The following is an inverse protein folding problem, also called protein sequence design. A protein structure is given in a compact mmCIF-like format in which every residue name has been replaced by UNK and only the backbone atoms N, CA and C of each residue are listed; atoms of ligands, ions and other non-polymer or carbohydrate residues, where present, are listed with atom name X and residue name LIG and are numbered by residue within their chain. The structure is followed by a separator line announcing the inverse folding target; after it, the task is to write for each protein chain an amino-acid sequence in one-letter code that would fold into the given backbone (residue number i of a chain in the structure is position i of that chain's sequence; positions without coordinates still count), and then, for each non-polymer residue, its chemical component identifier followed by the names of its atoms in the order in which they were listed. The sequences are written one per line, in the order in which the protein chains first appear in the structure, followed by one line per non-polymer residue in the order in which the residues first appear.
data_IF_386085010685
#
_entry.id   IF_386085010685
#
_cell.length_a   1.000
_cell.length_b   1.000
_cell.length_c   1.000
_cell.angle_alpha   90.00
_cell.angle_beta   90.00
_cell.angle_gamma   90.00
#
_symmetry.space_group_name_H-M   'P 1'
#
loop_
_entity.id
_entity.type
_entity.pdbx_description
1 polymer ?
#
# COMPACT_ATOMS: atom_id res chain seq x y z
N UNK A 1 4.88 -1.28 5.71
CA UNK A 1 4.89 -0.33 4.48
C UNK A 1 4.76 1.26 5.33
N UNK A 2 3.73 2.25 6.12
CA UNK A 2 3.56 2.91 5.89
C UNK A 2 4.47 3.84 6.88
N UNK A 3 5.44 3.23 7.66
CA UNK A 3 6.76 3.68 8.07
C UNK A 3 7.48 4.00 7.53
N UNK A 4 7.97 3.07 7.02
CA UNK A 4 8.70 3.23 5.80
C UNK A 4 8.98 4.16 4.69
N UNK A 5 7.22 4.34 4.22
CA UNK A 5 7.44 5.46 3.43
C UNK A 5 7.13 6.75 3.68
N UNK A 6 6.55 6.56 5.15
CA UNK A 6 7.39 8.32 5.93
C UNK A 6 8.43 8.70 5.96
N UNK A 7 9.36 7.47 6.56
CA UNK A 7 10.79 7.14 6.82
C UNK A 7 11.43 7.82 5.73
N UNK A 8 10.98 7.45 4.33
CA UNK A 8 11.87 7.18 2.69
C UNK A 8 13.08 7.30 2.67
N UNK A 9 13.11 5.96 3.00
CA UNK A 9 14.82 5.80 2.99
C UNK A 9 15.81 5.99 1.44
N UNK A 10 16.80 6.10 1.52
CA UNK A 10 17.58 6.09 0.44
C UNK A 10 17.96 4.75 -0.34
N UNK A 11 18.33 3.68 0.73
CA UNK A 11 18.74 2.37 0.33
C UNK A 11 17.77 1.44 1.31
N UNK A 12 17.18 0.49 0.68
CA UNK A 12 16.53 -0.92 1.65
C UNK A 12 17.63 -1.57 1.73
N UNK A 13 18.21 -2.37 3.01
CA UNK A 13 18.76 -3.28 3.16
C UNK A 13 17.58 -4.44 3.86
N UNK A 14 17.62 -5.61 3.64
CA UNK A 14 16.99 -6.72 4.00
C UNK A 14 18.08 -8.00 4.23
N UNK A 15 17.49 -7.98 5.38
CA UNK A 15 18.43 -9.28 6.83
C UNK A 15 17.02 -10.53 6.28
N UNK A 16 17.33 -10.82 5.06
CA UNK A 16 16.34 -12.11 4.48
C UNK A 16 16.48 -13.47 4.98
N UNK A 17 15.91 -13.86 6.20
CA UNK A 17 15.74 -14.97 6.74
C UNK A 17 14.64 -16.03 5.96
N UNK A 18 15.20 -17.11 5.78
CA UNK A 18 13.46 -18.09 5.31
C UNK A 18 12.85 -18.89 6.18
N UNK A 19 13.54 -18.84 7.16
CA UNK A 19 13.24 -19.44 8.72
C UNK A 19 11.51 -19.69 8.76
N UNK A 20 10.81 -18.22 8.08
CA UNK A 20 9.12 -18.55 8.46
C UNK A 20 8.65 -19.06 7.22
N UNK A 21 9.16 -19.50 6.66
CA UNK A 21 8.61 -20.73 5.35
C UNK A 21 8.19 -21.60 5.76
N UNK A 22 6.93 -22.31 5.05
CA UNK A 22 6.67 -23.79 5.90
C UNK A 22 8.07 -25.18 5.62
N UNK A 23 7.63 -25.62 6.21
CA UNK A 23 8.67 -26.69 6.53
C UNK A 23 9.75 -26.47 7.70
N UNK A 24 9.76 -25.54 8.39
CA UNK A 24 10.65 -25.27 9.36
C UNK A 24 9.99 -25.83 10.91
N UNK A 25 10.66 -26.74 11.61
CA UNK A 25 9.91 -26.88 13.17
C UNK A 25 9.75 -25.95 14.14
N UNK A 26 8.56 -26.33 14.85
CA UNK A 26 7.66 -25.14 15.32
C UNK A 26 9.36 -24.22 16.86
N UNK A 27 10.07 -25.03 16.91
CA UNK A 27 11.11 -24.45 17.67
C UNK A 27 12.18 -23.68 16.70
N UNK A 28 12.21 -23.88 15.70
CA UNK A 28 12.89 -22.94 14.69
C UNK A 28 12.57 -21.92 13.70
N UNK A 29 11.28 -21.85 13.43
CA UNK A 29 10.23 -21.43 13.02
C UNK A 29 8.71 -21.31 13.01
N UNK A 30 8.37 -22.75 12.66
CA UNK A 30 7.12 -23.02 13.27
C UNK A 30 5.73 -22.10 12.06
N UNK A 31 6.37 -21.52 10.71
CA UNK A 31 5.11 -20.66 10.59
C UNK A 31 5.24 -21.37 8.92
N UNK A 32 4.26 -20.73 8.46
CA UNK A 32 4.07 -21.25 7.09
C UNK A 32 3.40 -20.19 5.89
N UNK A 33 4.55 -19.48 5.51
CA UNK A 33 4.60 -18.58 4.53
C UNK A 33 5.18 -18.88 3.49
N UNK A 34 4.62 -18.72 2.02
CA UNK A 34 4.88 -19.23 1.13
C UNK A 34 5.74 -18.56 0.02
N UNK A 35 6.66 -19.70 -0.26
CA UNK A 35 7.84 -18.87 -1.26
C UNK A 35 7.59 -17.91 -2.02
N UNK A 36 6.42 -17.94 -2.81
CA UNK A 36 5.06 -16.66 -3.17
C UNK A 36 5.29 -15.53 -2.83
N UNK A 37 5.00 -15.55 -1.04
CA UNK A 37 4.82 -14.59 -0.20
C UNK A 37 6.19 -13.33 -0.02
N UNK A 38 7.42 -14.46 -0.25
CA UNK A 38 8.29 -13.73 -0.04
C UNK A 38 8.60 -12.92 -1.49
N UNK A 39 8.52 -13.16 -2.52
CA UNK A 39 8.32 -12.34 -3.74
C UNK A 39 7.60 -11.18 -4.16
N UNK A 40 6.23 -11.61 -3.32
CA UNK A 40 5.31 -10.43 -3.27
C UNK A 40 6.14 -9.39 -2.14
N UNK A 41 6.66 -9.53 -0.65
CA UNK A 41 7.27 -8.75 0.31
C UNK A 41 8.29 -8.16 -0.29
N UNK A 42 9.15 -8.92 -1.46
CA UNK A 42 10.80 -8.24 -2.15
C UNK A 42 9.88 -7.02 -3.13
N UNK A 43 8.84 -7.53 -3.84
CA UNK A 43 8.33 -5.89 -4.81
C UNK A 43 8.02 -4.89 -3.97
N UNK A 44 6.92 -5.34 -2.66
CA UNK A 44 6.40 -4.19 -1.88
C UNK A 44 7.86 -3.12 -1.71
N UNK A 45 8.70 -3.74 -1.00
CA UNK A 45 10.01 -3.62 -0.74
C UNK A 45 10.89 -2.45 -1.76
N UNK A 46 10.53 -2.99 -3.08
CA UNK A 46 11.00 -2.07 -4.68
C UNK A 46 10.24 -0.88 -4.74
N UNK A 47 9.22 -0.53 -3.97
CA UNK A 47 8.36 0.45 -4.03
C UNK A 47 9.20 1.59 -3.63
N UNK A 48 10.43 1.65 -2.99
CA UNK A 48 10.93 2.17 -1.65
C UNK A 48 12.16 2.34 -2.43
N UNK A 49 12.80 3.72 -1.95
CA UNK A 49 14.06 3.92 -2.39
C UNK A 49 14.35 4.02 -4.04
N UNK A 50 13.27 3.87 -4.97
CA UNK A 50 13.29 4.18 -6.31
C UNK A 50 14.34 2.96 -6.82
N UNK A 51 13.40 1.52 -6.02
CA UNK A 51 14.10 0.09 -6.48
C UNK A 51 15.46 0.03 -5.48
N UNK A 52 16.14 0.66 -4.84
CA UNK A 52 17.73 -0.05 -4.39
C UNK A 52 17.36 -0.53 -3.20
N UNK A 53 17.08 -1.80 -3.29
CA UNK A 53 16.86 -2.76 -2.70
C UNK A 53 17.90 -3.91 -2.59
N UNK A 54 18.89 -4.51 -1.43
CA UNK A 54 19.43 -5.10 -1.57
C UNK A 54 18.96 -6.43 -0.35
N UNK A 55 19.03 -7.65 -0.81
CA UNK A 55 18.40 -8.84 0.25
C UNK A 55 19.90 -9.42 0.73
N UNK A 56 20.18 -9.80 1.94
CA UNK A 56 21.53 -10.49 2.58
C UNK A 56 20.97 -11.93 3.30
N UNK A 57 21.05 -12.81 2.52
CA UNK A 57 20.18 -14.21 3.16
C UNK A 57 21.16 -14.69 4.81
N UNK A 58 19.76 -14.57 5.46
CA UNK A 58 20.26 -15.09 7.17
C UNK A 58 19.65 -16.66 7.27
N UNK A 59 18.64 -16.78 8.28
CA UNK A 59 18.53 -17.58 8.44
C UNK A 59 17.05 -18.52 7.23
N UNK A 60 17.40 -19.50 7.83
CA UNK A 60 16.70 -20.58 6.33
C UNK A 60 17.21 -21.81 6.83
N UNK A 61 16.82 -22.93 7.05
CA UNK A 61 17.22 -24.51 7.48
C UNK A 61 17.16 -25.64 6.75
N UNK A 62 15.88 -25.21 6.04
CA UNK A 62 15.36 -26.30 4.77
C UNK A 62 16.06 -25.95 3.80
N UNK A 63 16.48 -26.91 3.08
CA UNK A 63 16.97 -26.16 1.24
C UNK A 63 16.13 -25.96 0.54
N UNK A 64 15.06 -27.26 0.26
CA UNK A 64 14.14 -26.70 -0.32
C UNK A 64 13.04 -25.32 -0.37
N UNK A 65 12.96 -24.86 0.75
CA UNK A 65 12.25 -23.49 1.24
C UNK A 65 13.51 -22.32 0.94
N UNK A 66 14.50 -22.65 1.41
CA UNK A 66 16.06 -21.45 1.32
C UNK A 66 15.74 -21.57 -0.90
N UNK A 67 15.93 -22.56 -1.14
CA UNK A 67 15.84 -22.39 -2.98
C UNK A 67 14.52 -21.67 -3.19
N UNK A 68 13.08 -22.04 -2.94
CA UNK A 68 12.09 -21.67 -3.36
C UNK A 68 11.93 -20.05 -3.11
N UNK A 69 12.46 -19.62 -1.82
CA UNK A 69 12.14 -18.12 -1.88
C UNK A 69 13.03 -17.22 -1.98
N UNK A 70 14.30 -18.00 -2.31
CA UNK A 70 15.54 -17.29 -2.64
C UNK A 70 14.94 -16.74 -4.41
N UNK A 71 14.50 -18.28 -5.27
CA UNK A 71 14.27 -17.85 -6.66
C UNK A 71 12.96 -16.68 -6.37
N UNK A 72 11.75 -16.55 -5.73
CA UNK A 72 10.60 -16.14 -5.85
C UNK A 72 11.29 -14.43 -5.39
N UNK A 73 12.35 -14.07 -4.41
CA UNK A 73 13.02 -12.92 -4.41
C UNK A 73 13.65 -12.67 -5.49
N UNK A 74 14.36 -13.61 -6.44
CA UNK A 74 15.24 -13.01 -7.06
C UNK A 74 14.51 -12.39 -8.24
N UNK A 75 13.43 -13.61 -8.91
CA UNK A 75 12.64 -12.87 -9.52
C UNK A 75 12.27 -11.56 -9.45
N UNK A 76 11.50 -11.31 -8.55
CA UNK A 76 10.86 -10.31 -7.92
C UNK A 76 12.03 -9.10 -8.19
N UNK A 77 12.77 -9.42 -7.62
CA UNK A 77 13.96 -8.05 -8.15
C UNK A 77 14.40 -7.95 -9.93
N UNK A 78 14.23 -8.80 -10.46
CA UNK A 78 14.33 -8.92 -12.33
C UNK A 78 13.74 -8.42 -12.67
N UNK A 79 12.20 -8.11 -11.97
CA UNK A 79 11.01 -7.40 -12.49
C UNK A 79 9.85 -8.48 -13.03
N UNK A 80 10.22 -9.69 -13.28
CA UNK A 80 9.29 -10.70 -13.17
C UNK A 80 8.01 -10.82 -13.08
N UNK A 81 6.92 -11.40 -13.54
CA UNK A 81 5.51 -11.39 -13.38
C UNK A 81 5.55 -12.18 -11.94
N UNK A 82 5.09 -11.78 -10.99
CA UNK A 82 4.70 -12.55 -10.08
C UNK A 82 3.32 -13.71 -9.89
N UNK A 83 3.91 -14.89 -9.03
CA UNK A 83 2.41 -15.59 -9.07
C UNK A 83 1.97 -15.28 -8.30
N UNK A 84 0.19 -14.92 -8.75
CA UNK A 84 -0.78 -14.00 -7.83
C UNK A 84 -1.34 -15.21 -6.87
N UNK A 85 -1.38 -14.33 -5.68
CA UNK A 85 -1.75 -14.79 -4.33
C UNK A 85 -3.32 -15.17 -4.36
N UNK A 86 -3.43 -16.73 -3.63
CA UNK A 86 -4.32 -17.75 -3.94
C UNK A 86 -5.36 -16.78 -3.34
N UNK A 87 -6.86 -17.06 -3.88
CA UNK A 87 -8.21 -16.05 -3.61
C UNK A 87 -8.19 -16.16 -2.24
N UNK A 88 -8.08 -17.18 -1.79
CA UNK A 88 -8.53 -17.92 -0.04
C UNK A 88 -7.30 -17.00 0.91
N UNK A 89 -5.94 -16.68 0.19
CA UNK A 89 -5.23 -16.07 0.99
C UNK A 89 -5.42 -14.64 1.50
N UNK A 90 -6.33 -14.18 -0.25
CA UNK A 90 -6.73 -12.82 -0.03
C UNK A 90 -7.69 -12.31 0.62
N UNK A 91 -8.58 -13.33 0.99
CA UNK A 91 -9.81 -13.52 1.85
C UNK A 91 -9.59 -13.33 3.20
N UNK A 92 -8.93 -14.07 3.65
CA UNK A 92 -7.78 -14.89 4.86
C UNK A 92 -7.87 -13.54 6.18
N UNK A 93 -8.98 -13.74 6.84
CA UNK A 93 -8.30 -12.48 8.42
C UNK A 93 -6.70 -13.00 8.84
N UNK A 94 -6.91 -11.96 9.10
CA UNK A 94 -5.55 -12.04 10.46
C UNK A 94 -5.70 -12.74 11.79
N UNK A 95 -4.81 -13.77 12.12
CA UNK A 95 -5.14 -14.16 13.34
C UNK A 95 -5.41 -13.51 14.57
N UNK A 96 -5.92 -14.17 15.88
CA UNK A 96 -6.28 -12.75 16.90
C UNK A 96 -4.44 -13.08 17.58
N UNK A 97 -3.87 -13.80 17.78
CA UNK A 97 -2.52 -13.62 18.05
C UNK A 97 -1.60 -12.18 17.31
N UNK A 98 -1.80 -12.34 15.92
CA UNK A 98 -1.43 -11.77 15.26
C UNK A 98 -1.88 -9.97 15.14
N UNK A 99 -3.02 -10.07 15.15
CA UNK A 99 -3.75 -8.34 15.21
C UNK A 99 -3.51 -8.22 16.73
N UNK A 100 -3.50 -9.05 18.27
CA UNK A 100 -3.02 -8.37 19.25
C UNK A 100 -1.56 -7.84 19.15
N UNK A 101 -0.44 -8.46 18.80
CA UNK A 101 0.55 -8.16 18.16
C UNK A 101 1.23 -6.69 17.25
N UNK A 102 -0.02 -6.95 16.36
CA UNK A 102 -0.33 -5.13 15.77
C UNK A 102 -0.37 -4.43 16.41
N UNK A 103 -1.71 -4.52 17.28
CA UNK A 103 -2.30 -3.29 17.92
C UNK A 103 -1.21 -2.73 19.01
N UNK A 104 -0.75 -3.56 19.44
CA UNK A 104 0.63 -3.23 21.06
C UNK A 104 1.39 -2.75 20.08
N UNK A 105 2.28 -2.97 18.76
CA UNK A 105 3.45 -2.50 18.05
C UNK A 105 2.31 -1.12 17.27
N UNK A 106 1.22 -1.04 17.00
CA UNK A 106 0.83 0.72 16.69
C UNK A 106 0.43 1.71 17.58
N UNK A 107 0.04 1.15 18.90
CA UNK A 107 -0.21 2.04 20.32
C UNK A 107 1.53 2.24 20.72
N UNK A 108 2.43 1.54 20.88
CA UNK A 108 3.78 2.34 21.00
C UNK A 108 4.52 2.97 19.61
N UNK A 109 3.99 2.59 18.56
CA UNK A 109 4.83 3.32 17.56
C UNK A 109 4.30 4.76 17.15
N UNK A 110 2.76 4.89 17.26
CA UNK A 110 1.76 5.84 16.37
C UNK A 110 2.53 7.37 17.13
N UNK A 111 2.60 7.09 18.63
CA UNK A 111 3.88 8.25 19.26
C UNK A 111 4.70 8.79 18.49
N UNK A 112 5.24 8.20 17.34
CA UNK A 112 6.05 8.52 16.24
C UNK A 112 6.03 8.37 15.44
N UNK A 113 5.01 7.86 14.56
CA UNK A 113 4.51 7.46 13.04
C UNK A 113 3.32 8.10 13.32
N UNK A 114 3.10 9.10 13.10
CA UNK A 114 1.18 9.63 12.85
C UNK A 114 0.95 8.86 12.37
N UNK A 115 1.31 8.84 10.98
CA UNK A 115 0.68 7.47 9.78
C UNK A 115 0.00 6.71 10.19
N UNK A 116 0.45 5.79 11.36
CA UNK A 116 -0.10 4.84 11.72
C UNK A 116 -1.37 5.20 12.47
N UNK A 117 -2.18 6.26 12.93
CA UNK A 117 -3.77 6.45 13.73
C UNK A 117 -4.25 5.58 12.33
N UNK A 118 -4.32 6.25 11.20
CA UNK A 118 -5.08 6.03 9.87
C UNK A 118 -6.02 4.35 9.64
N UNK A 119 -4.61 3.86 10.09
CA UNK A 119 -4.79 2.14 10.27
C UNK A 119 -5.01 1.55 11.66
N UNK A 120 -5.20 2.11 12.65
CA UNK A 120 -5.91 1.13 14.01
C UNK A 120 -6.81 0.91 13.50
N UNK A 121 -8.11 0.68 12.84
CA UNK A 121 -9.57 -0.27 12.60
C UNK A 121 -9.33 -0.93 11.40
N UNK A 122 -8.19 -1.11 10.52
CA UNK A 122 -7.84 -2.23 9.48
C UNK A 122 -7.18 -3.40 9.89
N UNK A 123 -6.58 -3.35 11.46
CA UNK A 123 -5.51 -4.56 11.23
C UNK A 123 -6.10 -5.92 10.91
N UNK A 124 -7.84 -5.73 11.00
CA UNK A 124 -8.41 -7.24 11.60
C UNK A 124 -8.48 -7.15 9.62
N UNK A 125 -8.19 -6.73 8.80
CA UNK A 125 -9.33 -6.86 7.68
C UNK A 125 -7.97 -7.88 6.69
N UNK A 126 -8.69 -8.32 6.51
CA UNK A 126 -8.18 -9.49 4.94
C UNK A 126 -7.37 -8.31 3.87
N UNK A 127 -7.01 -8.70 2.90
CA UNK A 127 -5.96 -8.24 2.20
C UNK A 127 -7.39 -7.58 0.93
N UNK A 128 -8.06 -8.03 0.79
CA UNK A 128 -9.18 -8.17 -0.16
C UNK A 128 -10.03 -6.90 0.28
N UNK A 129 -10.68 -7.10 1.91
CA UNK A 129 -11.55 -5.99 2.34
C UNK A 129 -10.46 -4.93 2.53
N UNK A 130 -9.14 -4.65 2.80
CA UNK A 130 -8.19 -3.54 3.02
C UNK A 130 -8.31 -2.83 1.51
N UNK A 131 -8.30 -3.77 0.24
CA UNK A 131 -8.20 -3.08 -1.03
C UNK A 131 -9.56 -2.49 -1.30
N UNK A 132 -10.73 -3.08 -0.42
CA UNK A 132 -12.03 -2.68 -1.38
C UNK A 132 -12.56 -1.03 -0.27
N UNK A 133 -11.79 -1.34 0.79
CA UNK A 133 -11.95 0.19 1.93
C UNK A 133 -11.01 1.31 1.09
N UNK A 134 -9.60 1.04 0.43
CA UNK A 134 -9.01 1.78 0.00
C UNK A 134 -9.61 2.35 -1.58
N UNK A 135 -10.44 1.80 -1.77
CA UNK A 135 -11.28 1.98 -3.54
C UNK A 135 -12.55 3.02 -2.88
N UNK A 136 -13.17 2.63 -2.13
CA UNK A 136 -14.08 2.84 -1.51
C UNK A 136 -14.12 4.61 -0.97
N UNK A 137 -12.77 4.44 -0.22
CA UNK A 137 -12.05 6.20 -0.01
C UNK A 137 -11.54 6.75 -0.65
N UNK A 138 -11.25 6.22 -2.30
CA UNK A 138 -10.52 6.75 -3.39
C UNK A 138 -11.96 7.74 -4.15
N UNK A 139 -12.87 6.56 -4.28
CA UNK A 139 -14.16 6.88 -4.67
C UNK A 139 -14.92 8.25 -4.01
N UNK A 140 -15.04 8.36 -2.79
CA UNK A 140 -15.19 9.50 -2.27
C UNK A 140 -14.64 10.94 -2.19
N UNK A 141 -13.64 10.55 -1.95
CA UNK A 141 -12.49 11.60 -2.65
C UNK A 141 -13.05 12.17 -3.38
N UNK A 142 -12.78 11.18 -4.34
CA UNK A 142 -13.19 11.82 -5.90
C UNK A 142 -14.02 12.88 -6.07
N UNK A 143 -15.30 12.10 -5.48
CA UNK A 143 -16.83 12.64 -5.52
C UNK A 143 -17.19 13.88 -4.67
N UNK A 144 -15.94 13.78 -3.52
CA UNK A 144 -16.11 15.68 -3.15
C UNK A 144 -15.57 16.67 -4.00
N UNK A 145 -14.65 16.18 -4.28
CA UNK A 145 -13.51 16.91 -4.97
C UNK A 145 -14.37 17.59 -6.12
N UNK A 146 -15.06 16.72 -7.07
CA UNK A 146 -16.56 17.10 -8.18
C UNK A 146 -17.00 17.81 -7.50
N UNK A 147 -17.67 17.86 -6.57
CA UNK A 147 -18.54 18.34 -5.38
C UNK A 147 -18.17 20.08 -5.49
N UNK A 148 -16.99 19.99 -4.83
CA UNK A 148 -16.15 21.21 -4.38
C UNK A 148 -15.78 21.57 -5.69
N UNK A 149 -15.85 21.65 -6.97
CA UNK A 149 -15.17 22.27 -8.25
C UNK A 149 -16.86 22.62 -8.57
N UNK A 150 -17.92 22.37 -8.51
CA UNK A 150 -19.45 22.91 -9.34
C UNK A 150 -19.43 23.59 -8.33
N UNK A 151 -19.20 23.74 -6.85
CA UNK A 151 -19.63 24.97 -6.34
C UNK A 151 -18.72 26.05 -6.21
N UNK A 152 -17.49 25.89 -6.70
CA UNK A 152 -16.73 26.77 -7.29
C UNK A 152 -17.12 27.67 -8.30
N UNK A 153 -17.66 26.66 -9.58
CA UNK A 153 -18.33 26.77 -10.34
C UNK A 153 -19.29 27.68 -10.90
N UNK A 154 -20.12 27.81 -9.23
CA UNK A 154 -21.75 28.34 -9.24
C UNK A 154 -21.72 29.65 -8.59
N UNK A 155 -20.21 29.69 -7.55
CA UNK A 155 -19.92 30.90 -6.89
C UNK A 155 -19.31 31.68 -7.57
N UNK A 156 -19.19 31.78 -8.64
CA UNK A 156 -18.36 32.26 -9.87
C UNK A 156 -19.16 32.63 -10.99
N UNK A 157 -20.17 32.34 -10.93
CA UNK A 157 -21.50 32.52 -12.56
C UNK A 157 -22.08 33.53 -11.94
N UNK A 158 -22.16 34.04 -11.08
CA UNK A 158 -23.75 35.33 -10.44
C UNK A 158 -22.91 36.69 -10.98
N UNK A 159 -22.09 36.95 -11.64
CA UNK A 159 -21.78 38.34 -12.26
C UNK A 159 -21.32 38.86 -13.30
N UNK A 160 -22.50 38.20 -14.50
CA UNK A 160 -22.12 39.28 -16.06
C UNK A 160 -23.88 39.36 -16.13
N UNK A 161 -24.36 40.10 -15.78
CA UNK A 161 -26.29 40.63 -16.26
C UNK A 161 -25.20 41.29 -18.11
N UNK A 162 -25.78 40.69 -18.79
CA UNK A 162 -26.14 41.21 -20.43
C UNK A 162 -27.97 41.77 -20.32
N UNK A 163 -28.27 42.51 -21.33
CA UNK A 163 -27.86 43.30 -22.05
C UNK A 163 -28.08 44.70 -22.29
N UNK A 164 -28.01 46.22 -22.77
CA UNK A 164 -28.62 47.02 -23.11
C UNK A 164 -27.88 47.74 -24.41
N UNK A 165 -29.28 47.44 -25.02
CA UNK A 165 -29.13 48.06 -26.54
C UNK A 165 -29.82 49.16 -26.11
N UNK A 166 -29.16 50.25 -27.36
CA UNK A 166 -29.60 51.18 -27.76
C UNK A 166 -28.78 52.00 -28.91
N UNK A 167 -28.93 51.98 -30.05
CA UNK A 167 -29.76 52.16 -31.49
C UNK A 167 -28.31 53.15 -31.92
N UNK A 168 -27.90 53.33 -32.95
CA UNK A 168 -26.67 54.33 -34.00
C UNK A 168 -26.69 55.45 -33.77
N UNK A 169 -25.85 56.22 -34.50
CA UNK A 169 -25.09 57.26 -34.69
C UNK A 169 -24.40 57.13 -36.01
N UNK A 170 -24.62 58.51 -36.71
CA UNK A 170 -24.76 58.49 -38.50
C UNK A 170 -23.01 58.40 -38.70
N UNK A 171 -22.66 57.83 -40.24
CA UNK A 171 -22.08 58.43 -41.19
C UNK A 171 -21.71 59.84 -41.35
N UNK A 172 -20.52 60.73 -40.80
CA UNK A 172 -20.21 61.77 -41.67
C UNK A 172 -18.87 62.03 -41.87
N UNK A 173 -17.97 62.46 -42.77
CA UNK A 173 -16.95 63.03 -42.82
C UNK A 173 -15.29 62.05 -43.25
#
# INVERSE_FOLDING_TARGET
MPIAREFNPEVVLVSAGFDAAAGHSAPLGGYDVSADCFGHLTRELMSLAGGKVVLVLEGGYDLPCICDASEKCVSALLGDELIPIREEELCRSCCKPAIETYEGTLNIQATHWPCLKRYQSTISYSLLEAQRREIEEADTVSALASLSMVTAKRSGSSAMSEPESAEPMEEES
#
